data_IF_443384363815
#
_entry.id   IF_443384363815
#
_cell.length_a   1.000
_cell.length_b   1.000
_cell.length_c   1.000
_cell.angle_alpha   90.00
_cell.angle_beta   90.00
_cell.angle_gamma   90.00
#
_symmetry.space_group_name_H-M   'P 1'
#
loop_
_entity.id
_entity.type
_entity.pdbx_description
1 polymer ?
#
# COMPACT_ATOMS: atom_id res chain seq x y z
N UNK A 1 17.94 19.94 -4.91
CA UNK A 1 19.22 19.77 -3.60
C UNK A 1 17.91 18.86 -2.47
N UNK A 2 18.66 17.73 -1.85
CA UNK A 2 17.53 17.01 -1.24
C UNK A 2 17.32 17.89 0.25
N UNK A 3 18.34 18.26 0.78
CA UNK A 3 18.86 19.06 2.34
C UNK A 3 17.84 20.10 1.77
N UNK A 4 17.35 21.09 1.10
CA UNK A 4 16.55 22.24 0.52
C UNK A 4 15.23 21.61 0.62
N UNK A 5 15.28 20.54 0.52
CA UNK A 5 13.60 20.03 0.05
C UNK A 5 12.89 19.28 1.42
N UNK A 6 14.35 19.17 2.66
CA UNK A 6 13.84 18.11 3.67
C UNK A 6 13.35 19.50 4.53
N UNK A 7 14.21 19.98 4.82
CA UNK A 7 14.02 22.06 5.56
C UNK A 7 13.02 22.07 4.71
N UNK A 8 12.40 22.59 3.93
CA UNK A 8 11.14 22.84 3.23
C UNK A 8 9.32 22.11 3.77
N UNK A 9 9.94 20.75 3.66
CA UNK A 9 9.00 19.66 3.87
C UNK A 9 9.12 19.83 5.40
N UNK A 10 10.05 19.88 6.35
CA UNK A 10 9.84 19.84 8.07
C UNK A 10 9.04 21.63 8.13
N UNK A 11 9.25 23.03 7.83
CA UNK A 11 8.58 23.62 7.92
C UNK A 11 7.46 23.86 7.93
N UNK A 12 6.69 23.31 6.40
CA UNK A 12 4.97 22.89 6.20
C UNK A 12 4.64 21.82 7.25
N UNK A 13 5.25 20.86 7.62
CA UNK A 13 4.95 20.31 8.62
C UNK A 13 4.13 20.81 9.95
N UNK A 14 5.51 21.75 10.65
CA UNK A 14 5.01 22.50 11.64
C UNK A 14 4.13 23.71 11.14
N UNK A 15 4.26 24.57 10.56
CA UNK A 15 3.12 25.44 10.08
C UNK A 15 1.61 24.61 10.31
N UNK A 16 1.87 23.44 9.55
CA UNK A 16 0.30 22.43 10.20
C UNK A 16 0.18 22.32 11.26
N UNK A 17 0.86 21.93 12.10
CA UNK A 17 0.99 21.25 13.47
C UNK A 17 0.36 22.75 14.18
N UNK A 18 0.60 24.39 13.63
CA UNK A 18 0.25 25.17 14.44
C UNK A 18 -1.03 25.88 14.13
N UNK A 19 -1.94 24.72 13.37
CA UNK A 19 -3.17 24.61 12.88
C UNK A 19 -3.59 25.77 11.69
N UNK A 20 -2.40 26.07 10.84
CA UNK A 20 -1.97 26.62 9.56
C UNK A 20 -2.90 25.45 8.64
N UNK A 21 -3.67 25.89 7.64
CA UNK A 21 -4.09 25.33 6.46
C UNK A 21 -3.17 25.62 5.26
N UNK A 22 -2.13 24.45 4.87
CA UNK A 22 -1.25 24.47 3.79
C UNK A 22 -1.76 24.20 2.30
N UNK A 23 -1.74 24.77 1.18
CA UNK A 23 -1.70 24.01 -0.15
C UNK A 23 -0.80 24.45 -0.98
N UNK A 24 -0.40 23.34 -1.71
CA UNK A 24 0.73 23.36 -2.33
C UNK A 24 0.86 22.38 -3.79
N UNK A 25 1.09 22.54 -4.86
CA UNK A 25 1.29 22.06 -5.86
C UNK A 25 2.66 21.17 -6.11
N UNK A 26 2.35 20.04 -6.45
CA UNK A 26 3.63 19.10 -6.79
C UNK A 26 3.29 17.85 -7.68
N UNK A 27 4.10 17.37 -8.60
CA UNK A 27 3.93 16.27 -9.25
C UNK A 27 5.06 15.18 -8.65
N UNK A 28 5.24 15.07 -7.74
CA UNK A 28 5.75 14.40 -6.58
C UNK A 28 5.17 13.23 -5.83
N UNK A 29 4.74 12.59 -5.99
CA UNK A 29 3.73 11.69 -4.84
C UNK A 29 4.56 11.05 -3.66
N UNK A 30 5.95 10.88 -3.87
CA UNK A 30 6.25 10.62 -2.15
C UNK A 30 5.88 11.93 -1.33
N UNK A 31 6.13 12.75 -1.80
CA UNK A 31 6.06 13.87 -0.60
C UNK A 31 4.28 14.41 -0.69
N UNK A 32 4.07 14.04 -1.76
CA UNK A 32 2.42 13.74 -0.92
C UNK A 32 1.88 13.03 -0.14
N UNK A 33 2.49 11.60 0.05
CA UNK A 33 2.42 10.67 1.07
C UNK A 33 3.01 10.99 2.30
N UNK A 34 4.23 11.98 2.39
CA UNK A 34 4.52 12.24 3.47
C UNK A 34 4.26 13.33 4.35
N UNK A 35 3.28 14.33 3.18
CA UNK A 35 3.05 15.78 3.83
C UNK A 35 1.61 15.82 4.06
N UNK A 36 1.24 15.31 2.78
CA UNK A 36 -0.62 15.62 2.47
C UNK A 36 -1.64 14.68 3.72
N UNK A 37 -2.29 15.66 4.00
CA UNK A 37 -3.22 14.67 4.50
C UNK A 37 -4.16 14.42 3.42
N UNK A 38 -5.17 15.36 2.56
CA UNK A 38 -5.86 15.64 1.30
C UNK A 38 -4.82 15.86 -0.21
N UNK A 39 -5.88 15.52 -0.63
CA UNK A 39 -5.01 15.61 -2.59
C UNK A 39 -6.14 16.02 -3.11
N UNK A 40 -5.88 16.76 -4.36
CA UNK A 40 -6.97 16.46 -5.68
C UNK A 40 -5.92 16.51 -6.90
N UNK A 41 -6.07 15.51 -7.68
CA UNK A 41 -5.58 14.81 -8.91
C UNK A 41 -6.05 15.54 -10.06
N UNK A 42 -5.19 16.48 -10.69
CA UNK A 42 -5.74 17.25 -11.43
C UNK A 42 -4.81 16.58 -12.60
N UNK A 43 -5.70 16.29 -13.94
CA UNK A 43 -5.05 15.76 -15.07
C UNK A 43 -6.07 16.14 -16.21
N UNK A 44 -5.40 16.93 -17.20
CA UNK A 44 -5.84 17.56 -18.62
C UNK A 44 -7.34 18.40 -18.00
N UNK A 45 -7.14 19.37 -17.33
CA UNK A 45 -7.89 20.37 -16.92
C UNK A 45 -9.07 19.62 -16.13
N UNK A 46 -9.06 18.27 -16.02
CA UNK A 46 -10.07 17.96 -15.19
C UNK A 46 -9.77 16.88 -13.56
N UNK A 47 -10.19 17.70 -12.63
CA UNK A 47 -10.11 16.58 -11.32
C UNK A 47 -10.56 15.61 -11.86
N UNK A 48 -10.01 13.99 -10.93
CA UNK A 48 -9.96 12.93 -11.14
C UNK A 48 -9.90 11.65 -10.42
N UNK A 49 -8.96 13.11 -9.14
CA UNK A 49 -9.25 11.89 -8.06
C UNK A 49 -9.21 13.18 -6.30
N UNK A 50 -9.82 13.16 -5.69
CA UNK A 50 -10.09 13.76 -4.42
C UNK A 50 -10.28 13.03 -3.36
N UNK A 51 -9.92 13.43 -2.21
CA UNK A 51 -9.55 12.98 -0.78
C UNK A 51 -8.54 12.83 0.11
N UNK A 52 -8.57 12.51 1.49
CA UNK A 52 -7.49 11.82 2.25
C UNK A 52 -6.90 10.76 1.41
N UNK A 53 -5.32 11.55 1.83
CA UNK A 53 -4.68 10.36 1.01
C UNK A 53 -4.75 8.99 1.35
N UNK A 54 -5.06 8.43 2.95
CA UNK A 54 -4.97 6.86 3.71
C UNK A 54 -6.37 6.51 2.69
N UNK A 55 -7.40 7.19 3.01
CA UNK A 55 -8.46 6.86 2.04
C UNK A 55 -8.50 6.02 0.70
N UNK A 56 -7.70 6.94 0.12
CA UNK A 56 -7.62 6.78 -1.41
C UNK A 56 -6.47 5.35 -1.71
N UNK A 57 -5.55 5.60 -0.86
CA UNK A 57 -4.40 4.59 -1.14
C UNK A 57 -5.89 2.75 -0.82
N UNK A 58 -6.10 3.01 0.57
CA UNK A 58 -6.83 1.70 1.10
C UNK A 58 -8.01 2.03 -0.18
N UNK A 59 -9.02 2.54 -0.49
CA UNK A 59 -9.83 2.28 -1.02
C UNK A 59 -9.51 1.28 -2.64
N UNK A 60 -8.27 2.25 -3.29
CA UNK A 60 -7.41 1.70 -4.41
C UNK A 60 -6.62 0.43 -4.41
N UNK A 61 -6.51 -0.21 -3.31
CA UNK A 61 -5.53 -1.53 -2.86
C UNK A 61 -5.71 -1.95 -1.70
N UNK A 62 -6.58 -1.93 -1.25
CA UNK A 62 -6.77 -2.63 -0.08
C UNK A 62 -7.34 -4.39 -0.09
N UNK A 63 -6.56 -5.19 1.17
CA UNK A 63 -6.55 -6.51 1.34
C UNK A 63 -6.03 -7.69 0.50
N UNK A 64 -4.76 -6.62 -0.14
CA UNK A 64 -3.36 -7.52 -0.37
C UNK A 64 -2.94 -7.43 0.75
N UNK A 65 -1.94 -8.23 0.92
CA UNK A 65 -1.05 -8.89 1.80
C UNK A 65 0.35 -9.81 1.36
N UNK A 66 1.80 -9.40 2.35
CA UNK A 66 2.24 -9.92 2.18
C UNK A 66 2.75 -10.45 3.14
N UNK A 67 3.29 -11.85 2.58
CA UNK A 67 3.61 -13.18 4.17
C UNK A 67 4.87 -13.45 3.68
N UNK A 68 5.43 -13.37 4.97
CA UNK A 68 6.99 -14.14 5.18
C UNK A 68 6.85 -15.37 6.03
N UNK A 69 7.18 -16.14 5.70
CA UNK A 69 7.23 -17.58 6.30
C UNK A 69 8.70 -18.31 5.57
N UNK A 70 8.68 -19.47 6.91
CA UNK A 70 10.08 -20.46 6.37
C UNK A 70 8.88 -21.92 7.01
N UNK A 71 8.83 -23.07 5.99
CA UNK A 71 8.44 -23.73 5.57
C UNK A 71 8.53 -24.38 4.12
N UNK A 72 7.22 -25.16 3.88
CA UNK A 72 6.95 -25.60 2.11
C UNK A 72 5.86 -24.79 1.41
N UNK A 73 6.57 -24.02 0.87
CA UNK A 73 5.53 -23.00 -0.50
C UNK A 73 4.65 -23.42 -1.29
N UNK A 74 5.17 -25.34 -1.37
CA UNK A 74 3.80 -25.19 -2.23
C UNK A 74 2.59 -25.87 -1.27
N UNK A 75 2.65 -26.54 -0.40
CA UNK A 75 1.48 -26.89 1.17
C UNK A 75 0.69 -25.53 1.14
N UNK A 76 1.46 -24.67 0.86
CA UNK A 76 0.56 -23.72 1.78
C UNK A 76 -0.29 -22.55 0.16
N UNK A 77 0.47 -22.91 -0.26
CA UNK A 77 -0.28 -22.41 -1.94
C UNK A 77 -1.29 -23.37 -2.49
N UNK A 78 -1.21 -24.65 -2.12
CA UNK A 78 -2.24 -25.90 -2.03
C UNK A 78 -3.65 -25.22 -1.72
N UNK A 79 -2.66 -25.20 0.02
CA UNK A 79 -4.13 -24.57 0.65
C UNK A 79 -4.40 -23.66 0.60
N UNK A 80 -4.27 -22.17 0.13
CA UNK A 80 -4.92 -20.91 0.15
C UNK A 80 -5.37 -20.58 -1.10
N UNK A 81 -5.53 -21.27 -2.14
CA UNK A 81 -5.27 -21.38 -3.64
C UNK A 81 -7.21 -20.85 -3.80
N UNK A 82 -7.84 -21.89 -2.44
CA UNK A 82 -9.31 -21.88 -2.73
C UNK A 82 -9.94 -21.02 -1.68
N UNK A 83 -9.11 -20.16 -0.99
CA UNK A 83 -9.53 -19.05 0.22
C UNK A 83 -8.83 -17.90 -0.41
N UNK A 84 -8.26 -17.27 -0.90
CA UNK A 84 -7.79 -16.46 -1.67
C UNK A 84 -7.02 -16.02 -3.05
N UNK A 85 -6.78 -15.03 -3.40
CA UNK A 85 -6.39 -15.21 -4.88
C UNK A 85 -4.82 -15.10 -4.78
N UNK A 86 -3.49 -15.96 -4.87
CA UNK A 86 -2.35 -15.76 -5.13
C UNK A 86 -1.41 -14.91 -6.09
N UNK A 87 -1.12 -13.45 -5.71
CA UNK A 87 -0.36 -12.93 -6.62
C UNK A 87 0.67 -12.91 -6.73
N UNK A 88 1.71 -13.40 -6.51
CA UNK A 88 3.28 -13.29 -6.80
C UNK A 88 3.94 -14.39 -5.50
N UNK A 89 5.05 -15.09 -5.92
CA UNK A 89 5.56 -16.18 -4.59
C UNK A 89 7.36 -15.59 -4.89
N UNK A 90 7.70 -14.98 -4.16
CA UNK A 90 9.22 -15.13 -4.03
C UNK A 90 9.85 -16.06 -2.95
N UNK A 91 10.87 -16.91 -3.70
CA UNK A 91 12.18 -17.09 -2.83
C UNK A 91 13.13 -15.74 -2.31
N UNK A 92 13.35 -15.78 -0.81
CA UNK A 92 14.19 -14.65 -0.64
C UNK A 92 15.43 -15.82 -0.10
N UNK A 93 16.47 -14.97 -0.24
CA UNK A 93 18.00 -15.19 -0.33
C UNK A 93 18.40 -15.57 1.50
N UNK A 94 17.53 -15.62 2.04
CA UNK A 94 17.90 -15.48 3.92
C UNK A 94 16.88 -16.91 4.30
N UNK A 95 16.66 -17.56 3.94
CA UNK A 95 16.23 -18.90 4.18
C UNK A 95 14.70 -18.62 5.08
N UNK A 96 14.12 -17.27 3.87
CA UNK A 96 12.61 -16.92 4.00
C UNK A 96 12.04 -16.93 2.92
N UNK A 97 11.06 -17.72 2.92
CA UNK A 97 9.83 -17.48 1.73
C UNK A 97 8.73 -16.24 1.61
N UNK A 98 8.61 -15.73 0.12
CA UNK A 98 7.26 -14.40 0.85
C UNK A 98 6.44 -14.87 -0.17
N UNK A 99 4.95 -15.03 -0.03
CA UNK A 99 3.88 -14.96 -0.86
C UNK A 99 3.04 -13.67 -1.00
N UNK A 100 2.34 -13.14 -1.73
CA UNK A 100 1.57 -11.95 -2.11
C UNK A 100 0.35 -12.49 -2.16
N UNK A 101 -0.59 -11.97 -1.63
CA UNK A 101 -1.88 -12.85 -1.54
C UNK A 101 -2.72 -11.40 -1.29
N UNK A 102 -4.12 -11.68 -2.65
CA UNK A 102 -5.43 -10.89 -2.56
C UNK A 102 -6.44 -11.55 -1.73
N UNK A 103 -7.25 -10.70 -0.05
CA UNK A 103 -8.42 -11.70 0.27
C UNK A 103 -9.44 -10.64 -0.26
N UNK A 104 -10.63 -11.40 -1.11
CA UNK A 104 -11.66 -10.26 -1.23
C UNK A 104 -12.69 -9.70 -0.46
N UNK A 105 -12.46 -10.23 0.80
CA UNK A 105 -13.58 -9.78 1.67
C UNK A 105 -13.01 -9.87 3.35
N UNK A 106 -12.79 -8.70 3.97
CA UNK A 106 -11.99 -8.44 5.44
C UNK A 106 -12.69 -9.63 6.38
N UNK A 107 -14.04 -10.39 6.02
CA UNK A 107 -14.26 -11.37 6.88
C UNK A 107 -13.34 -12.55 6.86
N UNK A 108 -12.28 -12.64 5.83
CA UNK A 108 -11.75 -13.57 5.35
C UNK A 108 -10.54 -14.04 5.60
N UNK A 109 -10.22 -12.76 6.55
CA UNK A 109 -8.32 -12.03 6.83
C UNK A 109 -8.52 -13.55 7.65
N UNK A 110 -8.87 -13.74 8.82
CA UNK A 110 -8.91 -14.69 10.27
C UNK A 110 -8.93 -16.00 9.88
N UNK A 111 -9.37 -16.38 8.85
CA UNK A 111 -9.66 -17.67 8.46
C UNK A 111 -8.12 -18.08 7.73
N UNK A 112 -7.91 -16.59 6.59
CA UNK A 112 -6.51 -17.22 5.84
C UNK A 112 -5.42 -17.26 6.96
N UNK A 113 -5.03 -16.33 7.77
CA UNK A 113 -4.14 -16.26 8.83
C UNK A 113 -3.95 -17.47 9.58
N UNK A 114 -5.36 -17.53 9.81
CA UNK A 114 -5.23 -19.28 10.63
C UNK A 114 -4.44 -20.72 9.81
N UNK A 115 -5.23 -20.07 8.31
CA UNK A 115 -4.69 -21.15 7.27
C UNK A 115 -3.28 -21.63 7.10
N UNK A 116 -2.62 -20.18 7.01
CA UNK A 116 -1.24 -20.01 6.47
C UNK A 116 -0.47 -20.38 8.45
N UNK A 117 -0.99 -20.09 9.49
CA UNK A 117 -0.47 -20.36 10.64
C UNK A 117 -0.26 -22.15 10.46
N UNK A 118 -1.13 -22.40 10.57
CA UNK A 118 -1.70 -24.09 10.68
C UNK A 118 -0.09 -24.78 9.69
N UNK A 119 0.15 -24.06 8.36
CA UNK A 119 0.50 -24.76 7.53
C UNK A 119 1.70 -24.52 7.94
N UNK A 120 2.36 -23.07 7.58
CA UNK A 120 4.16 -22.92 8.06
C UNK A 120 4.78 -22.15 8.82
N UNK A 121 5.40 -22.20 9.43
CA UNK A 121 5.62 -21.07 10.00
C UNK A 121 6.33 -19.66 9.70
N UNK A 122 5.14 -18.55 9.93
CA UNK A 122 4.76 -17.00 9.46
C UNK A 122 5.69 -16.65 10.54
N UNK A 123 6.33 -15.72 9.95
CA UNK A 123 7.30 -14.44 10.23
C UNK A 123 6.65 -13.22 9.95
N UNK A 124 5.98 -12.67 9.32
CA UNK A 124 5.64 -11.47 9.16
C UNK A 124 4.73 -11.58 8.36
N UNK A 125 3.09 -11.03 8.30
CA UNK A 125 2.08 -10.51 7.76
C UNK A 125 1.39 -9.14 7.64
N UNK A 126 2.10 -8.95 6.40
CA UNK A 126 1.61 -7.09 6.50
C UNK A 126 0.74 -6.98 5.50
N UNK A 127 -0.26 -6.11 5.62
CA UNK A 127 -1.17 -5.17 4.82
C UNK A 127 -0.24 -4.44 3.57
N UNK A 128 -0.45 -4.49 2.18
CA UNK A 128 0.13 -3.28 1.52
C UNK A 128 -0.55 -2.68 0.84
N UNK A 129 -0.32 -1.15 1.28
CA UNK A 129 -1.02 -0.46 0.95
C UNK A 129 -0.38 0.17 -0.67
N UNK A 130 -0.89 0.33 -2.01
CA UNK A 130 -0.10 0.96 -2.81
C UNK A 130 0.22 2.35 -2.52
N UNK A 131 1.18 2.87 -3.59
CA UNK A 131 1.44 4.10 -3.35
C UNK A 131 1.02 5.03 -4.46
N UNK A 132 0.97 6.31 -3.77
CA UNK A 132 0.29 7.54 -4.47
C UNK A 132 0.65 7.83 -6.19
N UNK A 133 1.94 6.98 -6.10
CA UNK A 133 2.31 7.01 -8.04
C UNK A 133 1.92 5.65 -8.50
N UNK A 134 1.55 5.06 -7.95
CA UNK A 134 0.84 3.64 -8.38
C UNK A 134 -0.63 3.87 -8.97
N UNK A 135 -1.65 4.35 -7.92
CA UNK A 135 -2.86 5.51 -8.02
C UNK A 135 -2.80 6.33 -9.12
N UNK A 136 -2.04 7.40 -8.92
CA UNK A 136 -1.51 8.31 -10.24
C UNK A 136 -1.69 7.61 -11.33
N UNK A 137 -1.08 6.50 -11.87
CA UNK A 137 -0.34 6.17 -13.06
C UNK A 137 -1.98 5.38 -13.60
N UNK A 138 -2.55 4.85 -12.50
CA UNK A 138 -3.75 3.74 -12.58
C UNK A 138 -4.91 4.95 -12.79
N UNK A 139 -4.91 6.19 -12.35
CA UNK A 139 -6.03 7.20 -12.48
C UNK A 139 -5.87 8.00 -13.97
N UNK A 140 -4.74 8.06 -14.35
CA UNK A 140 -4.19 8.92 -15.46
C UNK A 140 -4.27 7.85 -16.65
N UNK A 141 -4.33 6.49 -16.76
CA UNK A 141 -4.45 5.60 -17.49
C UNK A 141 -6.01 5.12 -17.58
N UNK A 142 -7.36 5.41 -16.59
CA UNK A 142 -8.29 5.47 -16.47
C UNK A 142 -8.59 4.16 -16.11
N UNK A 143 -7.97 3.50 -14.90
CA UNK A 143 -7.60 2.35 -14.56
C UNK A 143 -8.07 1.80 -12.75
N UNK A 144 -8.63 3.15 -11.96
CA UNK A 144 -9.52 3.29 -11.21
C UNK A 144 -10.50 2.60 -11.02
#
# INVERSE_FOLDING_TARGET
DPINANILKQEILRLRDQGATVIFSTHNMSSVEEICDHITLINKSKNILSGKVDDIRRTHGGNTFSVQYKGEGKALVEKLQHSCEILEGEESTIGFSSLKIHIERDEDIRSVVAQINDTVEMRQFTEIVPSMNDIFIRAVNGVL
#
